data_IF_191971697159
#
_entry.id   IF_191971697159
#
_cell.length_a   1.000
_cell.length_b   1.000
_cell.length_c   1.000
_cell.angle_alpha   90.00
_cell.angle_beta   90.00
_cell.angle_gamma   90.00
#
_symmetry.space_group_name_H-M   'P 1'
#
loop_
_entity.id
_entity.type
_entity.pdbx_description
1 polymer ?
#
# COMPACT_ATOMS: atom_id res chain seq x y z
N UNK A 1 -9.79 40.28 -8.81
CA UNK A 1 -8.60 39.60 -8.99
C UNK A 1 -9.07 38.56 -7.83
N UNK A 2 -9.72 37.51 -8.86
CA UNK A 2 -9.89 36.27 -8.20
C UNK A 2 -8.85 35.30 -7.83
N UNK A 3 -8.81 35.01 -6.86
CA UNK A 3 -7.71 33.96 -5.95
C UNK A 3 -8.14 32.75 -6.77
N UNK A 4 -7.01 32.63 -7.53
CA UNK A 4 -7.10 30.87 -7.84
C UNK A 4 -6.68 30.28 -7.07
N UNK A 5 -8.00 29.27 -6.24
CA UNK A 5 -7.33 28.50 -5.57
C UNK A 5 -6.50 27.02 -5.94
N UNK A 6 -4.98 27.68 -5.36
CA UNK A 6 -3.86 26.54 -6.09
C UNK A 6 -4.94 25.16 -5.96
N UNK A 7 -5.20 24.38 -7.39
CA UNK A 7 -5.47 22.89 -7.13
C UNK A 7 -4.57 22.24 -6.86
N UNK A 8 -4.76 21.39 -5.58
CA UNK A 8 -3.94 20.27 -4.79
C UNK A 8 -3.58 19.36 -5.88
N UNK A 9 -2.23 19.32 -6.07
CA UNK A 9 -1.60 18.39 -6.73
C UNK A 9 -2.19 17.29 -6.62
N UNK A 10 -2.71 16.26 -7.74
CA UNK A 10 -3.21 14.49 -7.76
C UNK A 10 -1.91 13.85 -8.32
N UNK A 11 -1.75 12.87 -7.09
CA UNK A 11 -1.26 11.58 -7.35
C UNK A 11 -2.15 10.28 -7.33
N UNK A 12 -1.46 8.91 -7.88
CA UNK A 12 -1.79 8.04 -7.71
C UNK A 12 -0.78 7.28 -6.66
N UNK A 13 -1.28 6.36 -5.40
CA UNK A 13 -0.26 5.70 -4.75
C UNK A 13 -0.71 3.94 -4.93
N UNK A 14 0.22 3.52 -5.82
CA UNK A 14 0.16 2.23 -5.91
C UNK A 14 1.10 1.09 -5.35
N UNK A 15 0.04 0.35 -4.66
CA UNK A 15 0.58 -0.34 -3.23
C UNK A 15 0.02 -1.68 -3.03
N UNK A 16 1.34 -2.56 -2.56
CA UNK A 16 0.87 -3.68 -2.08
C UNK A 16 0.60 -3.85 -0.65
N UNK A 17 -0.32 -4.76 0.38
CA UNK A 17 -0.23 -4.65 1.54
C UNK A 17 1.16 -5.42 2.51
N UNK A 18 1.86 -6.87 1.27
CA UNK A 18 2.78 -6.78 1.95
C UNK A 18 4.40 -6.31 1.99
N UNK A 19 4.10 -5.32 0.98
CA UNK A 19 5.57 -4.36 0.63
C UNK A 19 5.04 -3.63 2.45
N UNK A 20 6.97 -3.79 2.60
CA UNK A 20 7.44 -3.26 3.85
C UNK A 20 7.50 -1.61 3.16
N UNK A 21 8.30 -0.88 2.26
CA UNK A 21 8.35 0.18 1.97
C UNK A 21 6.87 0.71 1.61
N UNK A 22 5.61 0.40 0.75
CA UNK A 22 4.47 0.69 1.04
C UNK A 22 3.79 0.66 2.14
N UNK A 23 4.36 0.54 3.28
CA UNK A 23 3.83 0.99 5.00
C UNK A 23 4.68 2.49 5.18
N UNK A 24 5.49 2.75 4.70
CA UNK A 24 6.39 3.52 5.02
C UNK A 24 5.61 5.01 3.94
N UNK A 25 5.03 4.86 2.97
CA UNK A 25 4.68 5.69 1.87
C UNK A 25 3.45 5.61 2.35
N UNK A 26 3.00 4.59 2.66
CA UNK A 26 1.20 5.02 3.78
C UNK A 26 1.41 5.85 4.33
N UNK A 27 2.33 5.62 5.47
CA UNK A 27 2.04 7.08 6.48
C UNK A 27 2.59 8.21 5.73
N UNK A 28 3.37 8.45 5.10
CA UNK A 28 3.61 9.52 3.98
C UNK A 28 2.47 10.24 3.63
N UNK A 29 2.00 9.66 2.83
CA UNK A 29 0.69 9.70 2.28
C UNK A 29 -0.57 10.15 2.47
N UNK A 30 -0.81 9.61 4.00
CA UNK A 30 -1.60 9.79 5.16
C UNK A 30 -1.37 11.72 5.41
N UNK A 31 -0.27 11.65 6.23
CA UNK A 31 0.36 12.71 6.58
C UNK A 31 0.35 14.01 5.34
N UNK A 32 0.68 13.75 4.25
CA UNK A 32 0.57 14.79 3.29
C UNK A 32 -1.08 14.97 2.96
N UNK A 33 -1.97 14.20 2.93
CA UNK A 33 -3.64 14.49 2.88
C UNK A 33 -3.90 14.82 3.69
N UNK A 34 -3.47 14.92 5.34
CA UNK A 34 -3.60 15.57 6.85
C UNK A 34 -3.23 17.12 6.67
N UNK A 35 -2.32 17.37 6.13
CA UNK A 35 -1.82 18.74 5.87
C UNK A 35 -2.87 19.37 4.66
N UNK A 36 -3.36 18.61 3.65
CA UNK A 36 -3.88 19.54 2.73
C UNK A 36 -2.47 19.87 1.68
N UNK A 37 -1.57 18.59 1.48
CA UNK A 37 -0.88 18.98 0.67
C UNK A 37 -0.91 18.54 -0.52
N UNK A 38 -1.78 17.61 -0.87
CA UNK A 38 -1.97 16.63 -2.41
C UNK A 38 -3.27 15.82 -1.88
N UNK A 39 -4.06 15.25 -3.10
CA UNK A 39 -5.10 14.27 -3.01
C UNK A 39 -4.34 13.30 -3.53
N UNK A 40 -4.34 11.85 -2.68
CA UNK A 40 -4.16 10.82 -3.76
C UNK A 40 -4.97 9.68 -3.74
N UNK A 41 -4.72 9.14 -4.91
CA UNK A 41 -5.94 8.15 -5.56
C UNK A 41 -4.83 6.61 -5.02
N UNK A 42 -5.27 6.14 -3.95
CA UNK A 42 -4.82 4.59 -3.30
C UNK A 42 -5.35 3.62 -4.24
N UNK A 43 -4.56 3.10 -4.85
CA UNK A 43 -4.71 1.96 -6.21
C UNK A 43 -3.91 0.60 -5.54
N UNK A 44 -4.63 -0.37 -4.60
CA UNK A 44 -3.85 -1.59 -4.41
C UNK A 44 -3.93 -2.53 -5.47
N UNK A 45 -2.86 -3.43 -5.50
CA UNK A 45 -2.20 -4.06 -6.63
C UNK A 45 -1.15 -5.46 -5.62
N UNK A 46 -1.00 -6.16 -6.54
CA UNK A 46 -0.24 -7.07 -5.82
C UNK A 46 1.22 -7.65 -7.25
N UNK A 47 2.07 -7.75 -6.25
CA UNK A 47 3.54 -7.98 -6.46
C UNK A 47 3.81 -9.49 -6.78
N UNK A 48 2.89 -10.39 -6.36
CA UNK A 48 3.28 -11.99 -6.70
C UNK A 48 3.36 -11.64 -8.11
N UNK A 49 2.47 -11.78 -8.82
CA UNK A 49 2.17 -12.11 -9.99
C UNK A 49 3.36 -11.09 -11.00
N UNK A 50 3.79 -9.92 -10.93
CA UNK A 50 4.61 -9.10 -11.30
C UNK A 50 6.44 -10.42 -11.15
N UNK A 51 6.24 -10.51 -9.46
CA UNK A 51 7.73 -11.76 -9.48
C UNK A 51 7.65 -12.75 -10.23
N UNK A 52 6.30 -13.19 -10.30
CA UNK A 52 6.41 -14.61 -10.85
C UNK A 52 6.83 -14.43 -12.63
N UNK A 53 6.22 -13.59 -13.38
CA UNK A 53 6.86 -13.44 -14.67
C UNK A 53 8.16 -12.72 -14.62
N UNK A 54 9.14 -12.66 -13.00
CA UNK A 54 10.65 -12.48 -13.50
C UNK A 54 10.81 -13.70 -13.17
N UNK A 55 10.20 -14.83 -12.95
CA UNK A 55 10.66 -16.07 -12.59
C UNK A 55 11.12 -16.38 -10.82
N UNK A 56 10.29 -15.62 -10.30
CA UNK A 56 10.79 -15.81 -8.45
C UNK A 56 9.43 -15.92 -7.92
N UNK A 57 9.73 -16.96 -7.22
CA UNK A 57 8.64 -17.62 -6.30
C UNK A 57 8.33 -16.78 -4.81
N UNK A 58 9.45 -15.38 -4.52
CA UNK A 58 9.13 -15.29 -3.14
C UNK A 58 9.94 -13.28 -3.29
N UNK A 59 9.27 -12.83 -2.48
CA UNK A 59 10.09 -11.63 -2.38
C UNK A 59 11.65 -11.54 -3.09
N UNK A 60 12.37 -10.75 -3.45
CA UNK A 60 13.41 -10.29 -3.60
C UNK A 60 14.51 -10.16 -2.42
N UNK A 61 13.52 -9.33 -1.57
CA UNK A 61 14.69 -8.82 0.06
C UNK A 61 14.53 -10.71 0.80
N UNK A 62 13.78 -11.95 0.57
CA UNK A 62 14.26 -13.42 0.65
C UNK A 62 15.09 -14.00 0.02
N UNK A 63 15.28 -13.99 -1.08
CA UNK A 63 15.72 -14.50 -2.51
C UNK A 63 17.18 -14.39 -2.50
N UNK A 64 17.76 -12.64 -1.30
CA UNK A 64 18.91 -12.20 -1.46
C UNK A 64 19.33 -11.58 -0.44
N UNK A 65 19.87 -12.50 0.07
CA UNK A 65 19.95 -11.98 2.32
C UNK A 65 20.50 -10.84 2.31
N UNK A 66 21.61 -10.64 1.93
CA UNK A 66 22.26 -9.35 1.88
C UNK A 66 21.30 -8.19 2.23
N UNK A 67 20.49 -8.04 0.49
CA UNK A 67 19.16 -7.04 0.43
C UNK A 67 17.98 -7.17 1.43
N UNK A 68 17.73 -8.02 2.09
CA UNK A 68 16.95 -8.46 3.09
C UNK A 68 17.71 -8.10 4.54
N UNK A 69 18.55 -7.96 4.95
CA UNK A 69 18.80 -7.57 5.97
C UNK A 69 19.01 -6.05 5.94
N UNK A 70 19.86 -5.43 4.75
CA UNK A 70 19.59 -4.26 4.62
C UNK A 70 18.08 -3.85 4.45
N UNK A 71 16.85 -4.32 3.83
CA UNK A 71 15.85 -3.62 3.75
C UNK A 71 15.25 -3.24 5.45
N UNK A 72 15.49 -4.46 6.19
CA UNK A 72 15.03 -4.68 7.51
C UNK A 72 15.84 -3.48 8.46
N UNK A 73 17.38 -3.17 8.31
CA UNK A 73 17.82 -1.98 8.92
C UNK A 73 17.61 -0.64 8.77
N UNK A 74 17.08 -0.65 7.30
CA UNK A 74 16.59 0.66 6.60
C UNK A 74 15.18 1.33 7.28
N UNK A 75 14.02 0.50 6.75
CA UNK A 75 12.94 -0.29 7.80
C UNK A 75 12.78 0.51 9.06
N UNK A 76 14.02 0.24 9.56
CA UNK A 76 13.81 0.98 11.49
C UNK A 76 14.14 2.08 11.42
N UNK A 77 15.55 2.67 10.30
CA UNK A 77 15.21 4.02 10.10
C UNK A 77 14.38 4.73 9.61
N UNK A 78 13.54 4.70 8.89
CA UNK A 78 12.60 4.90 8.18
C UNK A 78 11.09 5.21 9.05
N UNK A 79 11.11 3.98 9.71
CA UNK A 79 10.12 3.63 11.17
C UNK A 79 10.47 5.17 12.16
N UNK A 80 11.54 4.75 12.36
CA UNK A 80 12.35 5.99 13.84
C UNK A 80 11.61 6.98 13.68
N UNK A 81 12.11 7.96 12.02
CA UNK A 81 11.94 9.38 11.36
C UNK A 81 10.25 9.53 11.43
N UNK A 82 9.61 8.81 11.29
CA UNK A 82 8.16 8.91 11.40
C UNK A 82 7.56 8.32 12.09
N UNK A 83 8.15 8.24 13.35
CA UNK A 83 7.71 7.35 14.68
C UNK A 83 6.36 6.81 14.66
N UNK A 84 6.85 5.60 13.75
CA UNK A 84 6.12 4.48 13.36
C UNK A 84 6.54 3.05 13.99
N UNK A 85 5.95 2.41 14.70
CA UNK A 85 6.29 0.79 15.08
C UNK A 85 6.41 -0.42 14.06
N UNK A 86 7.34 -0.37 14.57
CA UNK A 86 8.42 -1.93 13.58
C UNK A 86 8.51 -3.26 14.11
N UNK A 87 7.80 -4.08 14.13
CA UNK A 87 8.14 -5.30 14.18
C UNK A 87 8.35 -6.17 13.10
N UNK A 88 9.21 -7.06 13.03
CA UNK A 88 9.13 -7.91 12.04
C UNK A 88 8.25 -8.81 11.83
N UNK A 89 7.72 -8.93 11.06
CA UNK A 89 6.31 -10.22 11.11
C UNK A 89 7.14 -11.50 10.86
N UNK A 90 6.42 -12.15 11.64
CA UNK A 90 6.65 -13.33 11.80
C UNK A 90 6.61 -14.61 10.45
N UNK A 91 6.16 -14.15 9.78
CA UNK A 91 6.09 -14.37 8.28
C UNK A 91 5.95 -13.14 7.38
N UNK A 92 6.99 -13.61 6.21
CA UNK A 92 7.23 -12.35 5.48
C UNK A 92 7.47 -13.02 4.16
N UNK A 93 7.02 -12.15 2.78
CA UNK A 93 6.21 -11.73 2.73
C UNK A 93 5.42 -12.29 3.13
N UNK A 94 3.76 -12.30 3.67
CA UNK A 94 2.31 -12.33 3.85
C UNK A 94 1.82 -12.29 2.47
N UNK A 95 0.70 -13.41 2.21
CA UNK A 95 -0.04 -13.35 1.10
C UNK A 95 -1.03 -11.56 1.39
N UNK A 96 -1.11 -11.32 -0.05
CA UNK A 96 -2.02 -9.94 0.00
C UNK A 96 -3.44 -9.97 -0.58
N UNK A 97 -3.67 -10.73 -1.34
CA UNK A 97 -5.13 -11.12 -1.74
C UNK A 97 -6.37 -10.22 -1.15
N UNK A 98 -6.48 -11.38 -0.21
CA UNK A 98 -7.87 -10.51 1.00
C UNK A 98 -7.66 -9.41 1.64
N UNK A 99 -6.38 -8.92 1.57
CA UNK A 99 -6.33 -7.24 2.52
C UNK A 99 -6.43 -6.71 1.16
N UNK A 100 -5.69 -6.89 -0.13
CA UNK A 100 -5.68 -5.93 -0.87
C UNK A 100 -7.61 -5.54 -1.34
N UNK A 101 -8.14 -6.72 -1.53
CA UNK A 101 -9.60 -6.88 -1.25
C UNK A 101 -10.33 -6.37 -0.51
N UNK A 102 -10.19 -6.41 1.24
CA UNK A 102 -10.56 -5.70 1.58
C UNK A 102 -10.03 -3.75 2.04
N UNK A 103 -8.75 -3.85 1.24
CA UNK A 103 -8.80 -2.15 0.36
C UNK A 103 -9.67 -1.22 -0.43
N UNK A 104 -9.92 -2.51 -1.48
CA UNK A 104 -10.91 -2.25 -2.38
C UNK A 104 -12.08 -1.73 -2.32
N UNK A 105 -12.44 -2.73 -1.07
CA UNK A 105 -13.89 -2.85 -0.15
C UNK A 105 -14.39 -1.33 0.33
N UNK A 106 -13.14 -1.09 1.09
CA UNK A 106 -13.10 -0.06 1.57
C UNK A 106 -12.83 1.60 0.99
N UNK A 107 -11.79 1.86 -0.13
CA UNK A 107 -12.12 2.69 -0.96
C UNK A 107 -13.48 2.63 -1.81
N UNK A 108 -13.93 1.88 -2.18
CA UNK A 108 -15.53 2.39 -2.79
C UNK A 108 -16.27 2.59 -1.34
N UNK A 109 -16.33 2.55 -0.16
CA UNK A 109 -17.25 3.20 0.73
C UNK A 109 -16.80 3.68 1.85
N UNK A 110 -15.05 4.63 1.52
CA UNK A 110 -14.73 5.74 1.73
C UNK A 110 -14.00 5.46 3.28
N UNK A 111 -13.75 4.52 3.65
CA UNK A 111 -13.26 4.48 5.04
C UNK A 111 -11.94 3.46 4.63
N UNK A 112 -11.61 3.26 3.44
CA UNK A 112 -10.18 2.55 2.98
C UNK A 112 -9.09 2.96 3.46
N UNK A 113 -8.59 4.45 3.42
CA UNK A 113 -7.37 5.15 3.44
C UNK A 113 -6.98 4.60 5.05
N UNK A 114 -8.17 5.13 6.03
CA UNK A 114 -8.11 4.54 7.32
C UNK A 114 -7.95 3.06 7.56
N UNK A 115 -8.52 1.96 6.54
CA UNK A 115 -7.97 0.55 6.98
C UNK A 115 -6.58 0.42 6.18
N UNK A 116 -6.23 0.96 5.09
CA UNK A 116 -4.77 1.08 4.69
C UNK A 116 -4.01 1.02 5.55
N UNK A 117 -4.21 2.41 6.45
CA UNK A 117 -2.86 2.31 7.61
C UNK A 117 -3.19 1.60 8.67
N UNK A 118 -4.24 0.84 8.98
CA UNK A 118 -4.05 0.42 10.07
C UNK A 118 -3.85 -1.00 10.08
N UNK A 119 -4.19 -1.23 8.78
CA UNK A 119 -3.32 -3.06 8.14
C UNK A 119 -2.01 -2.52 8.25
N UNK A 120 -1.39 -1.75 7.71
CA UNK A 120 0.14 -1.90 7.66
C UNK A 120 0.52 -1.52 9.45
N UNK A 121 0.17 -0.57 10.24
CA UNK A 121 0.55 -1.08 11.67
C UNK A 121 0.14 -2.23 12.25
N UNK A 122 -0.97 -2.91 11.91
CA UNK A 122 -1.35 -4.35 12.18
C UNK A 122 -0.31 -5.41 11.93
N UNK A 123 0.10 -5.37 10.16
CA UNK A 123 1.07 -6.05 10.17
C UNK A 123 2.49 -6.06 10.28
N UNK A 124 3.04 -4.80 10.22
CA UNK A 124 4.63 -4.57 10.43
C UNK A 124 4.96 -3.50 12.06
N UNK A 125 3.77 -3.73 12.87
CA UNK A 125 4.20 -2.86 13.56
C UNK A 125 2.98 -4.05 14.92
N UNK A 126 2.91 -4.79 15.20
CA UNK A 126 2.07 -5.78 16.13
C UNK A 126 1.90 -7.05 15.02
N UNK A 127 2.64 -7.43 14.02
CA UNK A 127 3.17 -9.19 13.90
C UNK A 127 1.63 -9.79 13.51
N UNK A 128 0.64 -8.77 13.09
CA UNK A 128 -1.15 -9.41 13.07
C UNK A 128 -1.02 -10.05 11.30
N UNK A 129 -1.49 -11.39 11.14
CA UNK A 129 -1.02 -11.61 9.76
C UNK A 129 -2.37 -11.62 9.15
N UNK A 130 -2.13 -10.39 7.96
CA UNK A 130 -3.09 -9.59 7.50
C UNK A 130 -3.64 -10.77 6.33
N UNK A 131 -3.04 -11.74 6.24
CA UNK A 131 -3.36 -13.09 4.78
C UNK A 131 -4.70 -13.99 5.45
N UNK A 132 -4.84 -12.99 6.68
CA UNK A 132 -5.99 -14.56 7.52
C UNK A 132 -7.42 -13.68 8.09
N UNK A 133 -8.83 -14.15 7.32
CA UNK A 133 -9.54 -13.46 8.45
C UNK A 133 -9.68 -13.18 9.58
N UNK A 134 -8.91 -13.69 10.30
CA UNK A 134 -9.08 -12.92 11.92
C UNK A 134 -8.16 -11.91 12.29
N UNK A 135 -6.92 -12.22 11.48
CA UNK A 135 -6.09 -10.84 11.25
C UNK A 135 -7.03 -9.58 10.83
N UNK A 136 -7.80 -9.74 9.61
CA UNK A 136 -8.05 -8.90 9.45
C UNK A 136 -9.49 -8.05 9.83
N UNK A 137 -9.95 -9.31 10.68
CA UNK A 137 -11.23 -8.91 11.53
C UNK A 137 -10.86 -8.39 12.92
N UNK A 138 -9.51 -8.19 13.12
CA UNK A 138 -9.08 -7.46 14.00
C UNK A 138 -9.16 -6.02 14.12
N UNK A 139 -8.22 -5.98 12.80
CA UNK A 139 -7.88 -4.37 12.13
C UNK A 139 -9.61 -3.78 11.75
N UNK A 140 -10.40 -4.66 11.06
CA UNK A 140 -11.82 -3.94 10.96
C UNK A 140 -12.63 -3.75 12.24
N UNK A 141 -12.31 -4.16 13.21
CA UNK A 141 -12.81 -3.81 14.34
C UNK A 141 -12.12 -3.12 15.27
N UNK A 142 -10.53 -2.73 15.09
CA UNK A 142 -10.05 -1.62 15.64
C UNK A 142 -10.36 -0.02 15.30
N UNK A 143 -11.48 0.07 13.68
CA UNK A 143 -11.72 0.89 13.07
C UNK A 143 -13.71 1.03 12.97
N UNK A 144 -14.07 0.28 13.95
CA UNK A 144 -15.53 0.44 14.28
C UNK A 144 -16.34 -0.61 13.17
N UNK A 145 -15.47 -0.97 12.57
CA UNK A 145 -16.54 -1.95 11.15
C UNK A 145 -16.56 -3.18 11.59
N UNK A 146 -17.52 -3.83 11.11
CA UNK A 146 -18.26 -5.30 10.70
C UNK A 146 -17.49 -5.86 10.12
N UNK A 147 -16.33 -7.23 10.03
CA UNK A 147 -15.93 -7.63 10.06
C UNK A 147 -16.36 -8.35 8.30
N UNK A 148 -17.04 -9.17 8.71
CA UNK A 148 -18.22 -10.13 8.42
C UNK A 148 -18.67 -10.12 6.75
N UNK A 149 -19.33 -8.68 6.87
CA UNK A 149 -20.13 -8.61 5.68
C UNK A 149 -18.84 -8.40 4.58
N UNK A 150 -17.90 -7.46 5.34
CA UNK A 150 -16.55 -6.89 4.64
C UNK A 150 -15.88 -8.10 3.86
N UNK A 151 -15.36 -8.76 5.09
CA UNK A 151 -14.58 -9.99 4.18
C UNK A 151 -15.22 -10.82 3.48
N UNK A 152 -16.51 -11.19 3.51
CA UNK A 152 -17.06 -11.61 2.42
C UNK A 152 -17.28 -10.83 1.27
N UNK A 153 -17.20 -10.05 1.20
CA UNK A 153 -17.10 -9.07 -0.03
C UNK A 153 -15.83 -8.56 -0.83
N UNK A 154 -14.71 -8.49 0.01
CA UNK A 154 -13.32 -8.58 -0.52
C UNK A 154 -13.04 -9.95 -0.99
N UNK A 155 -13.49 -11.17 -0.49
CA UNK A 155 -13.59 -12.25 -1.22
C UNK A 155 -13.97 -13.08 -2.05
N UNK A 156 -14.90 -12.09 -2.34
CA UNK A 156 -16.62 -12.54 -3.79
C UNK A 156 -15.42 -12.04 -5.53
N UNK A 157 -16.07 -13.10 -5.87
CA UNK A 157 -15.51 -12.96 -7.76
C UNK A 157 -15.30 -11.48 -8.01
N UNK A 158 -16.10 -10.57 -8.03
CA UNK A 158 -16.07 -9.46 -8.73
C UNK A 158 -15.06 -8.31 -7.83
N UNK A 159 -14.65 -8.06 -6.84
CA UNK A 159 -13.43 -7.67 -6.04
C UNK A 159 -12.00 -8.73 -6.58
N UNK A 160 -12.55 -9.84 -6.88
CA UNK A 160 -10.73 -10.52 -7.27
C UNK A 160 -10.67 -10.20 -8.31
N UNK A 161 -11.45 -9.95 -9.21
CA UNK A 161 -11.96 -9.78 -10.57
C UNK A 161 -11.14 -8.07 -10.79
N UNK A 162 -11.69 -7.41 -9.89
CA UNK A 162 -10.46 -5.91 -9.80
C UNK A 162 -9.61 -5.89 -9.69
N UNK A 163 -9.11 -6.50 -8.71
CA UNK A 163 -7.76 -6.93 -8.24
C UNK A 163 -6.68 -7.60 -9.13
N UNK A 164 -7.06 -8.13 -10.11
CA UNK A 164 -6.83 -9.14 -11.04
C UNK A 164 -6.45 -8.07 -12.42
N UNK A 165 -7.95 -6.80 -12.18
CA UNK A 165 -7.57 -5.74 -13.45
C UNK A 165 -6.45 -4.80 -12.55
N UNK A 166 -6.19 -3.96 -11.80
CA UNK A 166 -5.96 -3.36 -11.52
C UNK A 166 -4.32 -3.77 -11.33
N UNK A 167 -3.78 -5.09 -11.03
CA UNK A 167 -2.39 -5.77 -11.38
C UNK A 167 -2.14 -5.97 -12.55
N UNK A 168 -3.24 -5.67 -13.68
CA UNK A 168 -2.80 -5.87 -15.33
C UNK A 168 -2.66 -4.60 -15.27
N UNK A 169 -3.47 -3.83 -14.93
CA UNK A 169 -3.21 -2.66 -15.10
C UNK A 169 -1.92 -1.77 -14.51
N UNK A 170 -1.48 -2.04 -13.46
CA UNK A 170 -0.04 -1.47 -12.99
C UNK A 170 0.95 -2.00 -13.80
N UNK A 171 1.10 -3.46 -14.38
CA UNK A 171 1.58 -3.82 -15.39
C UNK A 171 1.88 -3.52 -17.00
N UNK A 172 0.62 -3.41 -17.02
CA UNK A 172 0.79 -2.21 -18.48
C UNK A 172 1.23 -1.10 -18.37
N UNK A 173 1.17 -0.01 -17.53
CA UNK A 173 2.02 0.95 -17.21
C UNK A 173 3.43 0.79 -16.28
N UNK A 174 3.74 -0.24 -16.63
CA UNK A 174 5.28 -0.51 -16.21
C UNK A 174 5.60 -0.71 -15.25
N UNK A 175 4.74 -0.38 -14.34
CA UNK A 175 5.07 -1.11 -12.62
C UNK A 175 5.73 -2.28 -12.31
N UNK A 176 6.61 -2.23 -12.02
CA UNK A 176 7.55 -3.29 -11.52
C UNK A 176 8.07 -3.61 -9.86
N UNK A 177 7.45 -2.69 -8.94
CA UNK A 177 7.42 -2.32 -7.92
C UNK A 177 6.74 -2.04 -6.97
N UNK A 178 6.72 -2.10 -5.63
CA UNK A 178 5.63 -0.88 -4.88
C UNK A 178 6.57 -0.54 -3.63
N UNK A 179 6.54 0.30 -3.34
CA UNK A 179 5.32 1.40 -3.88
C UNK A 179 5.59 2.01 -5.22
N UNK A 180 4.62 2.53 -5.73
CA UNK A 180 4.72 3.21 -7.01
C UNK A 180 3.77 4.30 -6.86
N UNK A 181 4.23 5.68 -7.62
CA UNK A 181 3.25 6.79 -7.62
C UNK A 181 3.26 7.40 -9.21
N UNK A 182 2.15 7.53 -9.66
CA UNK A 182 1.94 8.15 -10.90
C UNK A 182 1.29 9.72 -10.47
N UNK A 183 2.08 10.43 -11.44
CA UNK A 183 1.77 12.28 -11.42
C UNK A 183 1.29 12.68 -13.07
N UNK A 184 0.10 12.11 -13.03
CA UNK A 184 -0.29 12.14 -14.99
C UNK A 184 0.07 10.80 -15.13
N UNK A 185 0.71 10.37 -16.34
CA UNK A 185 1.23 9.08 -16.58
C UNK A 185 2.84 8.90 -16.61
N UNK A 186 3.34 9.72 -15.61
CA UNK A 186 5.03 9.85 -15.06
C UNK A 186 4.87 8.81 -13.91
N UNK A 187 5.50 7.36 -14.18
CA UNK A 187 5.70 6.96 -12.90
C UNK A 187 7.04 7.03 -12.48
N UNK A 188 6.79 6.93 -10.67
CA UNK A 188 7.89 7.50 -9.79
C UNK A 188 7.66 6.08 -9.00
N UNK A 189 8.64 5.37 -8.94
CA UNK A 189 9.32 3.91 -7.94
C UNK A 189 9.99 4.19 -6.80
N UNK A 190 9.11 4.12 -5.57
CA UNK A 190 10.02 3.87 -4.24
C UNK A 190 9.57 4.65 -3.03
N UNK A 191 9.62 4.71 -1.99
CA UNK A 191 9.02 5.36 -1.11
C UNK A 191 10.15 7.03 -1.04
N UNK A 192 10.88 7.02 -1.38
CA UNK A 192 12.22 7.93 -1.36
C UNK A 192 11.46 8.96 -2.75
N UNK A 193 10.59 8.48 -3.95
CA UNK A 193 10.33 9.36 -4.91
C UNK A 193 8.66 10.26 -4.26
N UNK A 194 7.75 10.15 -3.61
CA UNK A 194 6.96 10.49 -3.47
C UNK A 194 7.28 11.84 -3.34
N UNK A 195 8.23 12.76 -3.00
CA UNK A 195 8.47 14.41 -2.58
C UNK A 195 8.28 14.85 -4.27
N UNK A 196 9.27 13.77 -5.08
CA UNK A 196 9.57 14.34 -6.36
C UNK A 196 8.00 13.97 -7.30
N UNK A 197 7.24 12.99 -6.88
CA UNK A 197 6.22 12.97 -7.59
C UNK A 197 5.05 14.00 -7.60
N UNK A 198 5.01 14.73 -6.38
CA UNK A 198 4.27 15.47 -6.01
C UNK A 198 5.25 17.09 -7.10
N UNK A 199 5.97 17.27 -6.34
CA UNK A 199 6.69 18.36 -7.62
C UNK A 199 6.60 18.37 -8.69
N UNK A 200 6.78 17.29 -9.57
CA UNK A 200 5.99 16.69 -10.79
C UNK A 200 4.86 17.13 -11.18
N UNK A 201 3.39 16.51 -10.27
CA UNK A 201 2.09 17.34 -10.39
C UNK A 201 1.95 17.95 -10.22
N UNK A 202 2.72 19.29 -9.65
CA UNK A 202 2.84 21.14 -9.33
C UNK A 202 3.00 21.53 -10.82
N UNK A 203 3.78 21.10 -11.55
CA UNK A 203 4.51 21.94 -12.67
C UNK A 203 3.39 21.68 -13.93
#
# INVERSE_FOLDING_TARGET
>A
MTSAQAQLPRIEFWFDPASTYSYIAAADVARLEAEGRAHVDYRPFLLGPIFARQGWADSPFNLYPAKGDYMWRDLARLCAERQLPLQRPSRFPRHSVLSAGVALVGLDAGWGKRFVMAMYRANFGEDVDIATTDGLARVLRDLDLDPAPILADASAPPIRARLRAATGEAVARGVFGAPSFFAGDTLFWGTDRLDTALRHAQA
#
